data_IF_205312791890
#
_entry.id   IF_205312791890
#
_cell.length_a   1.000
_cell.length_b   1.000
_cell.length_c   1.000
_cell.angle_alpha   90.00
_cell.angle_beta   90.00
_cell.angle_gamma   90.00
#
_symmetry.space_group_name_H-M   'P 1'
#
loop_
_entity.id
_entity.type
_entity.pdbx_description
1 polymer ?
#
# COMPACT_ATOMS: atom_id res chain seq x y z
N UNK A 1 -22.93 0.50 19.13
CA UNK A 1 -23.18 0.18 17.76
C UNK A 1 -22.60 0.33 16.27
N UNK A 2 -22.69 1.44 15.89
CA UNK A 2 -22.26 2.23 14.80
C UNK A 2 -20.56 2.23 14.31
N UNK A 3 -19.88 2.21 15.14
CA UNK A 3 -18.67 2.29 15.23
C UNK A 3 -18.23 1.28 14.67
N UNK A 4 -18.72 0.05 14.79
CA UNK A 4 -18.10 -1.32 14.71
C UNK A 4 -18.44 -1.72 12.76
N UNK A 5 -19.74 -1.15 12.56
CA UNK A 5 -20.13 -1.08 11.25
C UNK A 5 -19.80 -0.62 10.72
N UNK A 6 -18.73 0.60 10.62
CA UNK A 6 -18.05 1.82 10.03
C UNK A 6 -16.80 0.80 9.70
N UNK A 7 -15.82 0.49 11.07
CA UNK A 7 -14.94 -0.14 11.29
C UNK A 7 -14.47 -1.73 9.98
N UNK A 8 -15.82 -2.34 9.70
CA UNK A 8 -15.67 -3.65 8.91
C UNK A 8 -16.02 -3.14 7.28
N UNK A 9 -16.55 -1.53 7.30
CA UNK A 9 -16.46 -1.34 5.82
C UNK A 9 -15.04 -0.31 5.58
N UNK A 10 -14.43 -0.25 6.26
CA UNK A 10 -13.29 0.63 5.81
C UNK A 10 -12.33 -0.87 5.64
N UNK A 11 -12.13 -1.79 6.24
CA UNK A 11 -11.20 -3.20 6.58
C UNK A 11 -11.55 -3.60 5.17
N UNK A 12 -12.95 -3.91 4.71
CA UNK A 12 -13.12 -4.16 3.37
C UNK A 12 -12.72 -3.04 2.08
N UNK A 13 -12.86 -1.97 2.22
CA UNK A 13 -12.13 -0.83 0.96
C UNK A 13 -10.04 -1.35 1.09
N UNK A 14 -9.77 -1.27 2.35
CA UNK A 14 -8.80 -1.42 2.55
C UNK A 14 -7.78 -3.14 1.87
N UNK A 15 -8.37 -3.96 2.17
CA UNK A 15 -8.38 -5.18 1.56
C UNK A 15 -8.82 -5.18 -0.18
N UNK A 16 -9.59 -5.00 -0.80
CA UNK A 16 -9.96 -4.74 -1.84
C UNK A 16 -9.04 -3.64 -2.39
N UNK A 17 -8.67 -2.79 -2.01
CA UNK A 17 -7.87 -1.97 -2.79
C UNK A 17 -6.23 -2.39 -3.05
N UNK A 18 -5.91 -3.22 -1.55
CA UNK A 18 -4.35 -3.85 -1.43
C UNK A 18 -4.65 -5.18 -2.75
N UNK A 19 -5.59 -5.89 -2.85
CA UNK A 19 -5.64 -6.90 -3.71
C UNK A 19 -5.91 -6.38 -5.12
N UNK A 20 -6.41 -5.16 -5.52
CA UNK A 20 -6.36 -4.57 -6.86
C UNK A 20 -5.15 -4.11 -7.21
N UNK A 21 -4.61 -2.86 -5.78
CA UNK A 21 -3.26 -3.21 -6.24
C UNK A 21 -1.82 -4.08 -6.99
N UNK A 22 -1.95 -5.15 -5.69
CA UNK A 22 -1.27 -6.54 -5.96
C UNK A 22 -1.80 -7.09 -7.65
N UNK A 23 -2.59 -6.76 -8.44
CA UNK A 23 -3.52 -7.82 -9.40
C UNK A 23 -2.49 -6.87 -10.62
N UNK A 24 -2.34 -5.27 -10.18
CA UNK A 24 -1.85 -4.48 -11.12
C UNK A 24 -0.69 -4.78 -11.28
N UNK A 25 0.36 -5.36 -10.79
CA UNK A 25 1.59 -6.23 -10.17
C UNK A 25 1.92 -7.32 -11.21
N UNK A 26 1.27 -7.80 -11.84
CA UNK A 26 1.72 -9.00 -12.66
C UNK A 26 2.54 -9.81 -13.41
N UNK A 27 3.90 -9.23 -12.85
CA UNK A 27 4.69 -9.60 -13.15
C UNK A 27 4.75 -11.42 -12.85
N UNK A 28 4.46 -11.58 -11.84
CA UNK A 28 4.81 -13.04 -11.61
C UNK A 28 4.02 -13.23 -10.27
N UNK A 29 3.27 -14.64 -9.95
CA UNK A 29 2.65 -14.54 -8.99
C UNK A 29 2.82 -14.28 -7.35
N UNK A 30 4.29 -14.19 -7.00
CA UNK A 30 4.73 -14.11 -5.79
C UNK A 30 4.90 -12.24 -5.88
N UNK A 31 5.24 -12.02 -7.24
CA UNK A 31 5.31 -10.52 -6.99
C UNK A 31 3.65 -10.05 -6.78
N UNK A 32 2.72 -10.72 -7.32
CA UNK A 32 1.32 -10.09 -6.52
C UNK A 32 0.98 -9.92 -5.44
N UNK A 33 1.40 -10.77 -4.91
CA UNK A 33 1.85 -11.41 -3.16
C UNK A 33 2.18 -10.23 -3.00
N UNK A 34 3.58 -9.82 -2.98
CA UNK A 34 4.23 -8.96 -2.72
C UNK A 34 3.49 -7.05 -2.85
N UNK A 35 2.99 -7.23 -3.86
CA UNK A 35 2.07 -6.09 -4.56
C UNK A 35 0.80 -5.97 -3.37
N UNK A 36 0.07 -7.01 -3.31
CA UNK A 36 -0.72 -6.92 -2.35
C UNK A 36 -0.62 -6.75 -0.86
N UNK A 37 0.62 -7.30 0.23
CA UNK A 37 1.24 -7.01 0.98
C UNK A 37 1.39 -5.45 1.25
N UNK A 38 2.12 -4.70 0.05
CA UNK A 38 2.84 -3.25 -0.06
C UNK A 38 1.39 -2.23 -0.16
N UNK A 39 0.53 -2.66 -1.06
CA UNK A 39 -1.03 -1.92 -0.88
C UNK A 39 -1.77 -2.11 0.27
N UNK A 40 -2.02 -3.07 1.40
CA UNK A 40 -2.28 -3.72 2.83
C UNK A 40 -1.97 -1.79 3.18
N UNK A 41 -0.32 -1.99 3.45
CA UNK A 41 0.29 -0.89 3.97
C UNK A 41 -0.25 0.32 3.77
N UNK A 42 -0.23 0.75 2.18
CA UNK A 42 -0.65 1.95 1.08
C UNK A 42 -1.75 2.19 1.81
N UNK A 43 -3.01 1.39 1.50
CA UNK A 43 -4.21 1.58 1.74
C UNK A 43 -4.22 2.13 3.42
N UNK A 44 -4.10 1.41 4.04
CA UNK A 44 -4.18 1.62 5.78
C UNK A 44 -3.53 2.96 6.27
N UNK A 45 -2.27 3.27 5.72
CA UNK A 45 -2.14 4.46 5.76
C UNK A 45 -3.04 5.32 5.08
N UNK A 46 -3.47 5.58 4.17
CA UNK A 46 -3.94 6.69 3.56
C UNK A 46 -5.39 7.01 4.46
N UNK A 47 -6.11 5.59 5.06
CA UNK A 47 -7.00 5.85 5.87
C UNK A 47 -6.39 6.44 7.57
N UNK A 48 -5.38 5.85 7.37
CA UNK A 48 -4.70 6.76 8.91
C UNK A 48 -4.80 8.13 8.46
N UNK A 49 -4.44 8.61 7.71
CA UNK A 49 -4.34 10.08 7.75
C UNK A 49 -5.04 11.05 7.07
N UNK A 50 -6.06 10.32 6.64
CA UNK A 50 -7.45 10.73 5.45
C UNK A 50 -7.99 12.32 6.77
N UNK A 51 -7.59 11.97 7.33
CA UNK A 51 -8.59 12.97 8.42
C UNK A 51 -7.91 13.86 9.50
N UNK A 52 -6.13 13.73 8.65
CA UNK A 52 -5.18 14.68 9.50
C UNK A 52 -5.00 15.76 8.76
N UNK A 53 -4.16 16.78 9.17
CA UNK A 53 -3.57 17.98 8.57
C UNK A 53 -3.07 17.49 7.42
N UNK A 54 -2.22 16.31 7.41
CA UNK A 54 -1.16 15.81 6.00
C UNK A 54 -1.88 15.50 5.13
N UNK A 55 -1.66 15.98 4.05
CA UNK A 55 -2.36 14.65 2.81
C UNK A 55 -2.11 13.13 3.02
N UNK A 56 -3.19 12.75 3.14
CA UNK A 56 -2.89 11.30 2.68
C UNK A 56 -2.53 10.97 1.62
N UNK A 57 -2.40 11.17 0.30
CA UNK A 57 -1.81 11.15 -1.25
C UNK A 57 -0.26 11.50 -0.95
N UNK A 58 0.17 12.77 -0.39
CA UNK A 58 1.77 12.72 -0.17
C UNK A 58 2.15 11.66 0.52
N UNK A 59 1.40 11.53 1.43
CA UNK A 59 1.79 10.40 3.08
C UNK A 59 2.12 8.77 1.82
N UNK A 60 1.21 8.72 1.55
CA UNK A 60 1.14 7.76 0.64
C UNK A 60 2.30 7.08 -0.66
N UNK A 61 2.31 8.25 -1.72
CA UNK A 61 3.48 8.43 -2.35
C UNK A 61 4.86 8.73 -1.79
N UNK A 62 4.88 9.41 -0.39
CA UNK A 62 6.43 9.06 -0.16
C UNK A 62 6.46 7.75 0.44
N UNK A 63 5.48 7.16 1.19
CA UNK A 63 6.19 5.61 1.42
C UNK A 63 6.14 5.00 0.19
N UNK A 64 5.85 5.16 -0.86
CA UNK A 64 6.07 4.08 -2.00
C UNK A 64 7.04 4.48 -2.82
N UNK A 65 7.46 6.08 -2.75
CA UNK A 65 8.66 6.32 -3.42
C UNK A 65 9.74 5.83 -2.15
N UNK A 66 9.91 6.04 -1.34
CA UNK A 66 11.09 5.36 -0.12
C UNK A 66 11.20 4.23 -0.82
N UNK A 67 10.39 3.05 -0.77
CA UNK A 67 10.17 1.43 -1.16
C UNK A 67 10.84 1.07 -2.66
N UNK A 68 10.18 2.11 -3.33
CA UNK A 68 10.72 1.78 -4.58
C UNK A 68 12.28 2.38 -4.45
N UNK A 69 12.96 3.00 -4.17
CA UNK A 69 14.27 3.40 -3.85
C UNK A 69 15.18 2.83 -3.51
N UNK A 70 14.84 2.13 -1.76
CA UNK A 70 15.52 1.11 -1.54
C UNK A 70 15.31 -0.09 -2.75
N UNK A 71 14.69 -0.78 -3.16
CA UNK A 71 14.74 -1.86 -4.12
C UNK A 71 15.48 -1.47 -5.27
N UNK A 72 15.39 -0.56 -5.45
CA UNK A 72 16.30 0.33 -6.82
C UNK A 72 17.75 0.47 -6.20
N UNK A 73 18.10 0.56 -5.11
CA UNK A 73 19.62 0.65 -4.48
C UNK A 73 19.83 -0.42 -4.47
N UNK A 74 19.06 -1.61 -3.98
CA UNK A 74 19.82 -3.17 -3.34
C UNK A 74 19.70 -3.87 -5.18
N UNK A 75 18.66 -3.32 -5.97
CA UNK A 75 19.19 -3.71 -7.24
C UNK A 75 20.54 -3.69 -8.09
N UNK A 76 20.91 -2.35 -7.58
CA UNK A 76 22.22 -1.83 -8.55
C UNK A 76 23.46 -2.44 -7.54
N UNK A 77 23.04 -2.75 -6.30
CA UNK A 77 23.94 -2.54 -5.38
C UNK A 77 24.61 -4.32 -5.80
N UNK A 78 23.28 -5.45 -6.21
CA UNK A 78 23.46 -6.86 -6.56
C UNK A 78 23.94 -7.28 -7.84
N UNK A 79 23.84 -6.11 -8.28
CA UNK A 79 24.05 -6.25 -10.06
C UNK A 79 25.48 -5.94 -10.34
N UNK A 80 26.26 -5.45 -9.23
CA UNK A 80 27.53 -4.76 -9.57
C UNK A 80 28.59 -5.94 -9.05
#
# INVERSE_FOLDING_TARGET
>A
MKIKFFQKKVILIIILSAVVFGICHGYSSIYIVYGFLGGLVFAYSYYVYINKDYSSFWVVTSIHSIRNLIVFIYSIILMN
#
